data_IF_171830213106
#
_entry.id   IF_171830213106
#
_cell.length_a   1.000
_cell.length_b   1.000
_cell.length_c   1.000
_cell.angle_alpha   90.00
_cell.angle_beta   90.00
_cell.angle_gamma   90.00
#
_symmetry.space_group_name_H-M   'P 1'
#
loop_
_entity.id
_entity.type
_entity.pdbx_description
1 polymer ?
#
# COMPACT_ATOMS: atom_id res chain seq x y z
N UNK A 1 13.56 -8.16 6.01
CA UNK A 1 12.21 -7.62 6.49
C UNK A 1 12.47 -6.40 6.28
N UNK A 2 11.86 -5.73 5.51
CA UNK A 2 11.29 -4.16 4.99
C UNK A 2 9.93 -4.00 4.64
N UNK A 3 9.66 -4.74 3.75
CA UNK A 3 8.54 -4.46 2.90
C UNK A 3 7.39 -5.94 2.50
N UNK A 4 8.03 -6.99 3.39
CA UNK A 4 7.64 -8.49 2.46
C UNK A 4 5.88 -8.88 3.20
N UNK A 5 5.40 -8.04 4.07
CA UNK A 5 4.60 -7.94 4.40
C UNK A 5 3.44 -7.24 3.53
N UNK A 6 3.62 -6.36 2.65
CA UNK A 6 3.09 -5.50 1.48
C UNK A 6 3.39 -6.30 0.58
N UNK A 7 4.48 -6.99 0.29
CA UNK A 7 4.28 -7.47 -1.16
C UNK A 7 3.46 -9.15 -0.88
N UNK A 8 3.29 -9.53 -0.27
CA UNK A 8 2.62 -10.95 0.29
C UNK A 8 1.25 -9.95 -0.07
N UNK A 9 0.61 -9.30 0.60
CA UNK A 9 -0.64 -8.67 0.88
C UNK A 9 -1.01 -8.25 -0.59
N UNK A 10 -0.08 -7.90 -1.69
CA UNK A 10 -0.46 -7.80 -2.93
C UNK A 10 -0.23 -8.92 -3.97
N UNK A 11 -0.03 -9.59 -2.91
CA UNK A 11 -0.32 -11.29 -3.86
C UNK A 11 -1.31 -11.98 -3.88
N UNK A 12 -1.35 -11.28 -2.83
CA UNK A 12 -3.09 -12.19 -2.20
C UNK A 12 -4.10 -11.28 -2.75
N UNK A 13 -3.87 -9.84 -2.93
CA UNK A 13 -4.99 -9.17 -3.89
C UNK A 13 -5.32 -9.16 -4.84
N UNK A 14 -4.02 -9.70 -6.10
CA UNK A 14 -4.25 -10.50 -7.40
C UNK A 14 -4.09 -11.95 -7.39
N UNK A 15 -4.69 -12.17 -6.19
CA UNK A 15 -4.43 -14.06 -6.61
C UNK A 15 -3.64 -14.92 -6.88
N UNK A 16 -2.40 -13.88 -6.66
CA UNK A 16 -1.02 -14.78 -6.60
C UNK A 16 -0.41 -15.13 -5.65
N UNK A 17 -1.24 -15.67 -4.64
CA UNK A 17 -0.53 -15.63 -3.06
C UNK A 17 1.13 -16.62 -3.24
N UNK A 18 0.75 -17.25 -4.50
CA UNK A 18 2.11 -18.49 -4.54
C UNK A 18 3.17 -18.26 -4.92
N UNK A 19 3.03 -16.93 -5.65
CA UNK A 19 3.87 -16.24 -6.89
C UNK A 19 3.79 -17.28 -8.08
N UNK A 20 2.67 -17.72 -8.72
CA UNK A 20 2.93 -18.84 -9.78
C UNK A 20 2.77 -18.01 -11.50
N UNK A 21 2.45 -16.90 -11.12
CA UNK A 21 1.97 -16.08 -12.54
C UNK A 21 2.96 -14.71 -12.62
N UNK A 22 3.50 -14.26 -11.23
CA UNK A 22 4.43 -12.88 -11.05
C UNK A 22 5.12 -13.94 -10.22
N UNK A 23 6.42 -13.64 -10.36
CA UNK A 23 7.52 -13.97 -8.93
C UNK A 23 7.58 -12.62 -8.67
N UNK A 24 8.18 -13.17 -6.98
CA UNK A 24 8.54 -12.16 -5.71
C UNK A 24 8.66 -10.89 -5.99
N UNK A 25 10.01 -11.07 -7.08
CA UNK A 25 10.65 -9.60 -7.58
C UNK A 25 9.91 -9.27 -8.17
N UNK A 26 8.97 -8.86 -9.19
CA UNK A 26 7.49 -8.69 -9.99
C UNK A 26 7.00 -7.85 -8.93
N UNK A 27 6.23 -8.51 -8.32
CA UNK A 27 5.53 -7.94 -7.27
C UNK A 27 6.68 -6.90 -6.01
N UNK A 28 7.24 -7.03 -6.08
CA UNK A 28 7.96 -5.86 -5.09
C UNK A 28 8.26 -5.15 -6.22
N UNK A 29 8.75 -5.45 -7.47
CA UNK A 29 8.80 -4.02 -8.02
C UNK A 29 7.69 -3.07 -8.24
N UNK A 30 6.86 -4.13 -8.24
CA UNK A 30 5.53 -3.24 -8.51
C UNK A 30 5.11 -2.10 -7.25
N UNK A 31 5.30 -3.01 -6.52
CA UNK A 31 4.71 -1.99 -4.63
C UNK A 31 6.12 -1.38 -4.64
N UNK A 32 7.65 -1.48 -4.76
CA UNK A 32 8.23 0.03 -4.91
C UNK A 32 7.68 1.17 -5.25
N UNK A 33 7.58 1.14 -7.14
CA UNK A 33 6.71 2.13 -7.70
C UNK A 33 5.73 2.56 -6.94
N UNK A 34 4.70 1.81 -6.32
CA UNK A 34 3.93 3.25 -5.27
C UNK A 34 4.17 3.34 -4.30
N UNK A 35 5.68 3.49 -3.58
CA UNK A 35 5.83 3.78 -2.35
C UNK A 35 5.73 5.59 -2.06
N UNK A 36 5.04 6.03 -1.34
CA UNK A 36 5.26 7.41 -0.63
C UNK A 36 6.27 7.75 0.32
N UNK A 37 6.99 8.79 0.29
CA UNK A 37 7.42 9.24 1.40
C UNK A 37 7.19 10.01 2.07
N UNK A 38 7.32 10.15 3.36
CA UNK A 38 6.97 10.66 4.55
C UNK A 38 8.06 10.98 4.87
N UNK A 39 8.77 12.33 5.66
CA UNK A 39 9.53 12.71 6.23
C UNK A 39 8.81 13.96 7.09
N UNK A 40 9.58 13.70 8.93
CA UNK A 40 8.67 14.04 9.86
C UNK A 40 7.13 14.22 10.11
N UNK A 41 5.99 13.61 9.49
CA UNK A 41 4.81 13.79 9.71
C UNK A 41 4.46 13.25 10.89
N UNK A 42 3.28 13.93 11.58
CA UNK A 42 2.84 13.99 13.11
C UNK A 42 1.35 12.87 12.80
N UNK A 43 2.28 11.65 13.72
CA UNK A 43 1.15 10.69 14.58
C UNK A 43 0.15 11.38 15.09
N UNK A 44 -0.95 10.77 14.88
CA UNK A 44 -2.58 11.24 15.49
C UNK A 44 -2.28 10.69 16.73
N UNK A 45 -2.26 11.18 18.11
CA UNK A 45 -2.12 10.68 19.39
C UNK A 45 -3.38 9.89 19.79
N UNK A 46 -3.65 8.43 20.12
CA UNK A 46 -5.03 7.95 20.66
C UNK A 46 -4.61 8.26 22.05
N UNK A 47 -6.18 8.82 22.72
CA UNK A 47 -6.43 8.55 24.29
C UNK A 47 -6.85 7.17 24.63
N UNK A 48 -5.53 7.01 25.92
CA UNK A 48 -5.76 5.60 26.75
C UNK A 48 -6.14 5.94 28.18
N UNK A 49 -7.37 5.26 28.35
CA UNK A 49 -8.27 5.29 29.64
C UNK A 49 -7.30 4.94 31.00
N UNK A 50 -6.95 4.86 31.49
CA UNK A 50 -6.43 4.28 32.64
C UNK A 50 -7.36 4.10 34.00
N UNK A 51 -7.54 2.45 34.62
CA UNK A 51 -8.46 2.72 35.84
C UNK A 51 -8.17 3.94 36.63
N UNK A 52 -9.75 4.60 37.36
CA UNK A 52 -9.59 5.71 37.98
C UNK A 52 -9.42 7.73 37.07
N UNK A 53 -9.20 7.33 35.73
CA UNK A 53 -9.99 8.27 34.57
C UNK A 53 -9.14 9.04 34.11
N UNK A 54 -7.39 8.57 34.74
CA UNK A 54 -6.28 9.11 33.92
C UNK A 54 -6.24 8.83 32.95
N UNK A 55 -6.39 10.09 31.42
CA UNK A 55 -5.53 9.90 29.96
C UNK A 55 -4.38 9.61 29.95
N UNK A 56 -4.26 9.25 29.22
CA UNK A 56 -2.57 8.67 28.94
C UNK A 56 -2.53 8.80 27.63
N UNK A 57 -1.40 8.77 26.15
CA UNK A 57 -0.99 9.16 25.33
C UNK A 57 -0.23 7.70 24.57
N UNK A 58 -0.63 6.89 24.69
CA UNK A 58 0.57 5.76 24.53
C UNK A 58 0.52 5.24 23.46
N UNK A 59 -0.63 5.63 22.38
CA UNK A 59 -0.85 5.05 21.33
C UNK A 59 -0.74 5.69 20.25
N UNK A 60 -0.40 5.99 18.70
CA UNK A 60 -0.74 6.69 18.02
C UNK A 60 -0.58 5.79 16.94
N UNK A 61 -1.78 6.44 16.07
CA UNK A 61 -1.84 6.35 14.33
C UNK A 61 -1.14 6.75 13.27
N UNK A 62 -0.85 6.48 12.19
CA UNK A 62 -0.09 6.95 10.97
C UNK A 62 -0.85 8.01 11.08
N UNK A 63 -0.10 9.10 10.12
CA UNK A 63 -0.35 10.17 9.55
C UNK A 63 -2.03 9.94 8.01
N UNK A 64 -2.82 10.73 8.55
CA UNK A 64 -3.58 10.49 7.45
C UNK A 64 -4.65 9.07 7.64
N UNK A 65 -4.28 8.55 8.74
CA UNK A 65 -4.48 7.41 8.66
C UNK A 65 -4.38 6.18 7.80
N UNK A 66 -2.68 6.07 7.40
CA UNK A 66 -2.35 5.54 6.39
C UNK A 66 -2.18 4.02 6.53
N UNK A 67 -2.28 2.68 6.11
CA UNK A 67 -1.64 1.87 6.63
C UNK A 67 -0.47 1.21 5.64
N UNK A 68 0.29 0.27 5.92
CA UNK A 68 0.76 -0.22 4.98
C UNK A 68 2.28 0.23 4.62
N UNK A 69 2.88 0.45 5.73
CA UNK A 69 4.44 0.96 6.16
C UNK A 69 5.29 0.21 6.02
N UNK A 70 6.73 0.78 5.60
CA UNK A 70 7.99 -0.39 5.97
C UNK A 70 8.12 -0.40 7.25
N UNK A 71 8.56 -1.38 7.58
CA UNK A 71 8.80 -1.82 9.09
C UNK A 71 10.60 -0.88 8.68
N UNK A 72 10.78 -0.07 7.84
CA UNK A 72 12.88 0.65 8.61
C UNK A 72 12.00 1.79 8.65
N UNK A 73 10.70 2.01 9.09
CA UNK A 73 10.55 3.44 9.26
C UNK A 73 11.15 3.66 10.39
N UNK A 74 11.04 5.08 11.00
CA UNK A 74 11.73 5.21 12.34
C UNK A 74 10.92 6.78 12.89
N UNK A 75 10.72 6.79 14.07
CA UNK A 75 9.98 7.69 15.06
C UNK A 75 11.22 8.53 15.48
N UNK A 76 10.09 9.83 15.91
CA UNK A 76 11.37 10.95 16.62
C UNK A 76 10.36 11.55 17.65
N UNK A 77 10.50 12.13 18.20
CA UNK A 77 9.94 13.14 19.79
C UNK A 77 10.00 14.53 18.87
N UNK A 78 9.62 15.67 19.40
CA UNK A 78 9.74 17.17 19.40
C UNK A 78 11.35 17.31 19.56
N UNK A 79 11.79 17.37 20.26
CA UNK A 79 13.39 17.16 20.20
C UNK A 79 14.27 16.44 19.05
N UNK A 80 13.61 15.81 18.15
CA UNK A 80 14.66 14.96 17.00
C UNK A 80 15.19 13.72 17.70
N UNK A 81 14.73 13.22 18.83
CA UNK A 81 15.14 12.09 19.71
C UNK A 81 14.66 10.65 19.39
N UNK A 82 14.80 9.61 18.99
CA UNK A 82 14.86 8.60 18.06
C UNK A 82 13.80 8.10 19.30
N UNK A 83 12.76 7.52 18.95
CA UNK A 83 11.47 6.57 19.70
C UNK A 83 11.52 5.44 19.38
N UNK A 84 11.33 4.49 19.86
CA UNK A 84 11.12 3.12 19.72
C UNK A 84 9.52 2.64 19.90
N UNK A 85 9.03 2.36 19.01
CA UNK A 85 7.57 1.30 19.74
C UNK A 85 7.84 0.21 20.48
N UNK A 86 6.92 -0.22 21.36
CA UNK A 86 6.90 -1.46 22.11
C UNK A 86 6.19 -2.46 21.24
N UNK A 87 5.23 -1.80 20.84
CA UNK A 87 4.34 -2.49 19.73
C UNK A 87 4.22 -1.96 18.50
N UNK A 88 4.37 -2.67 17.26
CA UNK A 88 4.25 -2.13 15.58
C UNK A 88 3.27 -2.83 15.26
N UNK A 89 1.95 -2.26 14.23
CA UNK A 89 1.42 -2.98 13.22
C UNK A 89 1.63 -1.77 11.77
N UNK A 90 2.65 -2.42 11.44
CA UNK A 90 2.63 -1.94 10.17
C UNK A 90 1.81 -2.12 9.14
N UNK A 91 0.63 -2.60 8.81
CA UNK A 91 -0.56 -2.87 8.24
C UNK A 91 -1.57 -1.61 8.51
N UNK A 92 -1.76 -1.87 9.52
CA UNK A 92 -2.70 -0.65 10.19
C UNK A 92 -2.27 0.42 10.35
N UNK A 93 -1.04 0.57 10.53
CA UNK A 93 -0.50 2.07 11.06
C UNK A 93 -0.50 2.14 12.30
N UNK A 94 0.00 1.68 13.34
CA UNK A 94 -0.71 1.69 14.63
C UNK A 94 0.96 1.41 15.64
N UNK A 95 1.39 2.15 16.25
CA UNK A 95 2.51 1.72 17.37
C UNK A 95 2.14 2.68 18.67
N UNK A 96 2.45 1.72 19.84
CA UNK A 96 1.80 1.96 20.69
C UNK A 96 3.64 1.91 21.93
N UNK A 97 3.96 2.69 22.33
CA UNK A 97 5.11 3.04 23.45
C UNK A 97 4.43 2.68 24.68
N UNK A 98 5.93 2.20 24.83
CA UNK A 98 5.97 1.99 26.67
C UNK A 98 5.78 2.80 27.65
N UNK A 99 5.62 4.09 27.34
CA UNK A 99 5.74 5.34 27.97
C UNK A 99 5.19 6.44 27.09
N UNK A 100 4.65 7.53 28.03
CA UNK A 100 3.84 8.53 27.23
C UNK A 100 5.51 8.63 26.79
N UNK A 101 5.56 9.26 24.85
CA UNK A 101 6.56 10.13 24.62
C UNK A 101 6.41 11.73 24.75
N UNK A 102 7.33 12.34 24.41
CA UNK A 102 7.00 14.13 24.27
C UNK A 102 6.71 14.29 23.20
N UNK A 103 5.81 14.88 23.13
CA UNK A 103 4.92 15.45 21.77
C UNK A 103 5.45 16.57 20.79
N UNK A 104 5.57 16.37 19.68
CA UNK A 104 5.02 15.53 19.03
C UNK A 104 5.44 14.31 18.53
N UNK A 105 4.67 13.43 18.01
CA UNK A 105 5.77 11.91 18.12
C UNK A 105 5.57 11.99 16.05
N UNK A 106 6.53 12.05 15.34
CA UNK A 106 6.92 11.98 13.97
C UNK A 106 7.39 10.52 13.67
N UNK A 107 6.76 10.37 12.24
CA UNK A 107 7.30 8.77 11.38
C UNK A 107 7.91 9.69 10.36
N UNK A 108 9.17 8.98 10.19
CA UNK A 108 10.11 9.02 8.98
C UNK A 108 10.44 7.97 8.19
N UNK A 109 9.46 7.53 6.79
CA UNK A 109 9.76 6.59 5.89
C UNK A 109 9.14 6.27 4.87
N UNK A 110 8.66 5.35 4.46
CA UNK A 110 7.99 4.76 3.61
C UNK A 110 6.54 4.31 3.79
N UNK A 111 5.90 4.59 2.82
CA UNK A 111 3.89 4.00 2.85
C UNK A 111 3.84 3.53 1.38
N UNK A 112 3.19 2.67 1.30
CA UNK A 112 2.88 1.98 -0.09
C UNK A 112 1.33 1.52 -0.39
N UNK A 113 1.39 1.84 -1.33
CA UNK A 113 -0.94 1.73 -2.06
C UNK A 113 -0.44 0.33 -2.94
N UNK A 114 -1.02 -0.75 -1.85
CA UNK A 114 -1.06 -2.09 -2.34
C UNK A 114 -2.46 -1.88 -3.50
N UNK A 115 -3.32 -1.18 -3.31
CA UNK A 115 -4.16 -1.14 -4.67
C UNK A 115 -3.73 -0.64 -5.95
N UNK A 116 -3.29 0.50 -5.54
CA UNK A 116 -2.23 0.49 -6.83
C UNK A 116 -1.14 -0.38 -7.23
N UNK A 117 -0.41 -0.93 -6.72
CA UNK A 117 0.14 -1.70 -6.99
C UNK A 117 -0.17 -3.07 -7.41
N UNK A 118 -1.48 -3.32 -6.90
CA UNK A 118 -2.13 -4.66 -7.55
C UNK A 118 -2.82 -4.49 -8.82
N UNK A 119 -3.42 -3.20 -8.84
CA UNK A 119 -3.96 -2.56 -10.11
C UNK A 119 -3.08 -2.47 -11.36
N UNK A 120 -2.28 -2.27 -11.22
CA UNK A 120 -0.74 -2.21 -12.06
C UNK A 120 -0.76 -3.88 -12.43
N UNK A 121 -0.35 -4.66 -11.14
CA UNK A 121 -0.28 -6.15 -11.94
C UNK A 121 -1.11 -6.69 -12.47
N UNK A 122 -2.17 -6.67 -12.50
CA UNK A 122 -3.89 -7.58 -12.99
C UNK A 122 -3.98 -6.65 -14.07
N UNK A 123 -3.51 -5.19 -14.80
CA UNK A 123 -3.00 -4.59 -15.99
C UNK A 123 -2.42 -5.31 -17.12
N UNK A 124 -0.85 -5.51 -16.48
CA UNK A 124 0.08 -6.30 -17.06
C UNK A 124 -0.28 -7.69 -17.38
N UNK A 125 -1.01 -8.53 -16.06
CA UNK A 125 -2.06 -9.61 -16.83
C UNK A 125 -2.46 -9.98 -18.09
N UNK A 126 -3.59 -8.76 -17.37
CA UNK A 126 -4.33 -8.26 -18.94
C UNK A 126 -4.03 -8.37 -20.28
N UNK A 127 -2.47 -7.43 -20.48
CA UNK A 127 -1.74 -7.16 -21.62
C UNK A 127 -1.36 -8.62 -22.02
N UNK A 128 -0.91 -9.39 -20.92
CA UNK A 128 -0.08 -10.50 -21.53
C UNK A 128 -0.68 -11.89 -22.04
N UNK A 129 -2.38 -12.07 -21.08
CA UNK A 129 -3.07 -13.04 -21.86
C UNK A 129 -4.19 -12.08 -23.00
N UNK A 130 -3.75 -10.82 -23.30
CA UNK A 130 -3.84 -10.53 -24.84
C UNK A 130 -2.89 -10.81 -25.70
N UNK A 131 -2.00 -10.77 -25.58
CA UNK A 131 -1.10 -11.69 -26.73
C UNK A 131 -0.98 -12.88 -27.05
N UNK A 132 -1.43 -13.62 -26.02
CA UNK A 132 -1.23 -15.68 -26.36
C UNK A 132 -2.72 -15.19 -27.36
N UNK A 133 -3.17 -15.29 -27.94
CA UNK A 133 -4.18 -15.04 -29.14
C UNK A 133 -3.84 -16.15 -30.02
N UNK A 134 -3.93 -17.75 -29.91
CA UNK A 134 -4.39 -18.39 -30.49
C UNK A 134 -5.71 -19.09 -30.39
N UNK A 135 -6.45 -18.71 -31.21
CA UNK A 135 -7.86 -19.48 -31.71
C UNK A 135 -7.92 -20.78 -31.46
N UNK A 136 -8.52 -21.70 -31.20
CA UNK A 136 -9.00 -23.11 -30.85
C UNK A 136 -10.53 -23.07 -30.92
N UNK A 137 -11.61 -23.40 -32.21
CA UNK A 137 -12.73 -23.03 -32.10
C UNK A 137 -13.19 -24.86 -32.08
N UNK A 138 -14.24 -24.81 -31.57
CA UNK A 138 -14.60 -26.57 -31.28
C UNK A 138 -16.04 -26.19 -31.52
N UNK A 139 -16.34 -26.94 -32.53
CA UNK A 139 -17.77 -27.15 -32.81
C UNK A 139 -19.11 -27.23 -32.08
N UNK A 140 -19.04 -27.58 -31.06
CA UNK A 140 -20.28 -27.11 -29.83
C UNK A 140 -20.24 -26.14 -28.47
N UNK A 141 -19.31 -25.54 -29.09
CA UNK A 141 -18.81 -24.36 -27.98
C UNK A 141 -17.81 -23.83 -27.78
N UNK A 142 -17.80 -21.84 -27.74
CA UNK A 142 -16.87 -21.41 -28.11
C UNK A 142 -16.43 -20.78 -26.67
N UNK A 143 -15.90 -21.72 -26.18
CA UNK A 143 -15.14 -20.51 -24.91
C UNK A 143 -14.17 -19.67 -25.46
N UNK A 144 -14.75 -18.87 -25.16
CA UNK A 144 -14.45 -17.47 -25.87
C UNK A 144 -13.29 -17.18 -24.28
N UNK A 145 -12.12 -16.93 -24.73
CA UNK A 145 -10.96 -16.25 -23.86
C UNK A 145 -11.00 -14.66 -23.79
N UNK A 146 -12.06 -14.43 -24.67
CA UNK A 146 -12.46 -13.17 -24.01
C UNK A 146 -12.81 -12.76 -22.98
N UNK A 147 -13.37 -13.70 -21.50
CA UNK A 147 -13.88 -13.73 -20.68
C UNK A 147 -12.09 -13.69 -19.72
N UNK A 148 -11.34 -14.61 -20.22
CA UNK A 148 -10.00 -14.64 -19.31
C UNK A 148 -9.12 -13.17 -18.95
N UNK A 149 -9.49 -12.21 -20.23
CA UNK A 149 -8.73 -10.64 -19.93
C UNK A 149 -10.29 -10.10 -19.15
N UNK A 150 -10.99 -10.05 -19.14
CA UNK A 150 -12.30 -9.15 -18.58
C UNK A 150 -12.33 -9.42 -17.13
N UNK A 151 -11.74 -10.17 -16.49
CA UNK A 151 -11.48 -10.50 -14.57
C UNK A 151 -10.56 -9.91 -14.34
N UNK A 152 -9.41 -9.78 -14.87
CA UNK A 152 -8.39 -9.02 -14.41
C UNK A 152 -8.44 -7.59 -14.60
N UNK A 153 -8.77 -6.74 -15.56
CA UNK A 153 -9.31 -5.70 -15.99
C UNK A 153 -10.59 -5.70 -15.02
N UNK A 154 -11.85 -6.17 -14.46
CA UNK A 154 -12.37 -6.05 -14.00
C UNK A 154 -11.91 -5.15 -12.18
N UNK A 155 -11.27 -5.93 -12.07
CA UNK A 155 -10.49 -6.18 -10.55
C UNK A 155 -9.89 -5.34 -10.23
N UNK A 156 -8.62 -4.84 -11.60
CA UNK A 156 -8.06 -3.75 -11.47
C UNK A 156 -8.69 -2.32 -11.59
N UNK A 157 -9.89 -2.20 -12.17
CA UNK A 157 -10.90 -0.69 -11.84
C UNK A 157 -11.19 -0.45 -10.54
N UNK A 158 -11.50 -1.72 -9.80
CA UNK A 158 -12.54 -1.89 -8.65
C UNK A 158 -10.71 -1.00 -7.76
N UNK A 159 -10.00 -1.66 -7.82
CA UNK A 159 -9.16 -1.61 -6.84
C UNK A 159 -7.84 0.34 -7.69
N UNK A 160 -8.41 0.42 -8.64
CA UNK A 160 -8.10 1.73 -9.32
C UNK A 160 -9.17 3.03 -8.20
N UNK A 161 -10.21 2.32 -8.39
CA UNK A 161 -11.02 2.99 -6.95
C UNK A 161 -10.84 3.20 -5.99
N UNK A 162 -10.31 2.47 -5.60
CA UNK A 162 -9.40 2.10 -3.99
C UNK A 162 -8.01 3.06 -3.41
N UNK A 163 -7.54 3.07 -4.82
CA UNK A 163 -6.19 3.36 -4.44
C UNK A 163 -5.71 4.89 -4.13
N UNK A 164 -5.02 5.45 -3.73
CA UNK A 164 -4.42 6.97 -2.97
C UNK A 164 -4.78 7.90 -4.10
N UNK A 165 -5.57 9.17 -3.14
CA UNK A 165 -5.73 10.14 -4.19
C UNK A 165 -4.14 10.48 -4.56
N UNK A 166 -4.14 10.83 -5.87
CA UNK A 166 -3.13 11.50 -6.47
C UNK A 166 -3.08 12.93 -7.67
N UNK A 167 -2.45 13.69 -7.21
CA UNK A 167 -2.06 14.84 -8.21
C UNK A 167 -1.44 14.55 -9.04
N UNK A 168 -1.93 15.23 -10.21
CA UNK A 168 -1.07 15.32 -11.56
C UNK A 168 -1.15 16.70 -11.53
N UNK A 169 -0.31 17.55 -11.89
CA UNK A 169 -0.23 18.62 -12.34
C UNK A 169 0.19 18.62 -14.32
N UNK A 170 -0.98 18.95 -14.83
CA UNK A 170 -1.07 19.01 -16.30
C UNK A 170 -0.67 20.27 -16.69
N UNK A 171 0.56 20.73 -17.25
CA UNK A 171 0.97 21.80 -17.88
C UNK A 171 0.53 21.86 -19.37
N UNK A 172 -0.15 22.73 -19.39
CA UNK A 172 -0.61 23.32 -20.83
C UNK A 172 0.62 24.38 -21.80
N UNK A 173 1.14 23.79 -22.76
CA UNK A 173 2.25 24.18 -23.27
C UNK A 173 1.48 25.52 -24.02
N UNK A 174 0.60 25.90 -24.46
CA UNK A 174 0.13 26.41 -25.28
C UNK A 174 -0.32 28.11 -25.28
N UNK A 175 0.73 27.98 -23.84
CA UNK A 175 0.21 29.24 -23.31
C UNK A 175 1.43 30.08 -22.84
N UNK A 176 2.30 31.40 -23.47
CA UNK A 176 3.25 31.34 -23.50
C UNK A 176 3.10 32.67 -21.95
N UNK A 177 3.83 32.58 -21.03
CA UNK A 177 3.35 33.28 -20.10
C UNK A 177 3.98 34.72 -19.98
#
# INVERSE_FOLDING_TARGET
MGIDHVVTQVAKLIGDASFENFNYEDVETAVQQRRVEMRYETCTPLETRASGGAITYLTYTAPNGWGWWDEAATFTNSNYTALTPATSDWNAGRWTFSSEPTRPVRITGFTYDVYAAAADLLENRAAYVSEDISAFSVAHGSFTYANKRTGPMQMAQRYRAMQRPSVATVYRTDINP
#
